data_IF_410500621076
#
_entry.id   IF_410500621076
#
_cell.length_a   1.000
_cell.length_b   1.000
_cell.length_c   1.000
_cell.angle_alpha   90.00
_cell.angle_beta   90.00
_cell.angle_gamma   90.00
#
_symmetry.space_group_name_H-M   'P 1'
#
loop_
_entity.id
_entity.type
_entity.pdbx_description
1 polymer ?
#
# COMPACT_ATOMS: atom_id res chain seq x y z
N UNK A 1 -26.76 -29.18 -19.44
CA UNK A 1 -27.71 -28.46 -19.50
C UNK A 1 -27.36 -26.61 -18.81
N UNK A 2 -26.87 -26.51 -19.31
CA UNK A 2 -26.60 -25.47 -20.91
C UNK A 2 -25.47 -24.50 -21.27
N UNK A 3 -24.97 -24.43 -21.96
CA UNK A 3 -23.99 -23.67 -22.65
C UNK A 3 -24.45 -22.09 -23.34
N UNK A 4 -23.84 -21.37 -22.69
CA UNK A 4 -24.18 -20.06 -23.94
C UNK A 4 -22.96 -20.12 -24.80
N UNK A 5 -23.31 -19.87 -26.38
CA UNK A 5 -22.81 -20.47 -27.18
C UNK A 5 -22.01 -18.83 -27.86
N UNK A 6 -20.64 -19.36 -28.49
CA UNK A 6 -20.07 -18.65 -29.20
C UNK A 6 -20.74 -18.08 -30.84
N UNK A 7 -20.29 -16.96 -30.97
CA UNK A 7 -20.19 -16.24 -32.56
C UNK A 7 -21.15 -15.86 -32.76
N UNK A 8 -20.91 -14.42 -33.10
CA UNK A 8 -21.92 -13.10 -33.92
C UNK A 8 -20.79 -13.17 -35.40
N UNK A 9 -20.52 -13.13 -36.44
CA UNK A 9 -20.22 -12.69 -38.13
C UNK A 9 -20.45 -11.29 -38.36
N UNK A 10 -19.89 -11.22 -38.72
CA UNK A 10 -20.37 -9.13 -39.32
C UNK A 10 -21.23 -9.11 -40.20
N UNK A 11 -21.95 -10.09 -40.83
CA UNK A 11 -22.87 -9.75 -42.35
C UNK A 11 -23.66 -10.35 -41.72
N UNK A 12 -24.34 -9.42 -41.06
CA UNK A 12 -26.49 -9.19 -41.40
C UNK A 12 -26.84 -8.52 -40.49
N UNK A 13 -26.95 -7.15 -40.53
CA UNK A 13 -27.82 -6.44 -39.82
C UNK A 13 -28.63 -5.33 -40.57
N UNK A 14 -29.37 -5.32 -40.98
CA UNK A 14 -29.70 -4.68 -41.96
C UNK A 14 -31.04 -3.39 -40.75
N UNK A 15 -30.28 -2.81 -40.20
CA UNK A 15 -30.91 -1.65 -39.40
C UNK A 15 -30.04 -0.13 -39.28
N UNK A 16 -31.01 0.65 -39.78
CA UNK A 16 -30.77 2.36 -40.12
C UNK A 16 -29.51 2.71 -38.79
N UNK A 17 -28.49 2.95 -38.82
CA UNK A 17 -27.93 3.89 -38.04
C UNK A 17 -27.24 5.22 -38.74
N UNK A 18 -28.10 6.03 -38.70
CA UNK A 18 -27.72 7.37 -38.87
C UNK A 18 -26.55 8.15 -38.17
N UNK A 19 -26.56 8.09 -36.93
CA UNK A 19 -25.40 8.16 -36.43
C UNK A 19 -23.65 8.33 -36.46
N UNK A 20 -23.82 7.26 -37.68
CA UNK A 20 -22.24 6.62 -37.69
C UNK A 20 -21.80 7.98 -38.84
N UNK A 21 -22.19 7.54 -39.63
CA UNK A 21 -22.38 8.50 -40.89
C UNK A 21 -21.73 9.70 -40.79
N UNK A 22 -22.59 10.55 -39.73
CA UNK A 22 -22.44 11.83 -39.26
C UNK A 22 -21.43 12.18 -38.63
N UNK A 23 -20.67 11.38 -38.19
CA UNK A 23 -19.02 11.35 -37.90
C UNK A 23 -18.02 11.59 -38.63
N UNK A 24 -17.93 10.87 -39.79
CA UNK A 24 -17.08 10.19 -40.72
C UNK A 24 -17.22 11.41 -41.57
N UNK A 25 -18.28 12.15 -42.49
CA UNK A 25 -18.60 13.22 -43.20
C UNK A 25 -18.06 14.85 -42.72
N UNK A 26 -18.03 14.78 -41.31
CA UNK A 26 -17.39 15.74 -40.83
C UNK A 26 -16.07 16.76 -40.12
N UNK A 27 -15.62 15.49 -41.17
CA UNK A 27 -13.64 15.13 -40.23
C UNK A 27 -13.15 15.77 -42.22
N UNK A 28 -14.07 15.21 -43.21
CA UNK A 28 -12.95 15.57 -44.46
C UNK A 28 -13.63 16.25 -45.93
N UNK A 29 -14.57 17.37 -45.21
CA UNK A 29 -14.76 18.78 -46.45
C UNK A 29 -14.95 20.23 -45.55
N UNK A 30 -13.81 20.39 -45.28
CA UNK A 30 -13.18 21.98 -44.96
C UNK A 30 -12.52 22.35 -45.87
N UNK A 31 -12.65 22.93 -47.54
CA UNK A 31 -11.07 23.27 -47.94
C UNK A 31 -12.05 24.75 -48.50
N UNK A 32 -12.96 24.89 -47.89
CA UNK A 32 -13.56 26.82 -47.77
C UNK A 32 -13.86 27.27 -47.20
N UNK A 33 -13.42 27.58 -45.97
CA UNK A 33 -14.14 28.69 -45.03
C UNK A 33 -13.10 29.80 -44.87
N UNK A 34 -13.88 31.19 -45.26
CA UNK A 34 -13.31 32.15 -45.11
C UNK A 34 -12.50 32.44 -43.98
N UNK A 35 -11.25 33.14 -44.13
CA UNK A 35 -10.28 33.17 -43.00
C UNK A 35 -11.24 33.46 -41.64
N UNK A 36 -10.17 33.19 -40.46
CA UNK A 36 -10.96 33.23 -39.09
C UNK A 36 -10.82 35.10 -39.03
N UNK A 37 -11.76 35.34 -38.38
CA UNK A 37 -11.63 37.08 -38.14
C UNK A 37 -11.97 37.03 -36.87
N UNK A 38 -10.45 37.11 -35.63
CA UNK A 38 -10.88 36.80 -34.30
C UNK A 38 -11.41 38.02 -33.31
N UNK A 39 -11.63 38.84 -34.13
CA UNK A 39 -12.44 40.40 -33.72
C UNK A 39 -13.88 40.13 -33.81
N UNK A 40 -14.56 39.09 -33.72
CA UNK A 40 -15.92 38.82 -33.89
C UNK A 40 -16.33 37.57 -32.69
N UNK A 41 -15.36 37.48 -31.67
CA UNK A 41 -15.61 36.41 -31.18
C UNK A 41 -16.44 37.55 -29.51
N UNK A 42 -17.92 37.52 -29.04
CA UNK A 42 -18.23 38.29 -28.25
C UNK A 42 -18.59 36.88 -27.37
N UNK A 43 -18.58 36.44 -26.60
CA UNK A 43 -19.16 35.60 -25.57
C UNK A 43 -18.20 34.67 -24.50
N UNK A 44 -18.33 33.86 -23.94
CA UNK A 44 -17.80 32.65 -22.84
C UNK A 44 -17.23 31.59 -23.68
N UNK A 45 -16.70 31.32 -25.04
CA UNK A 45 -16.33 30.69 -25.45
C UNK A 45 -15.31 30.29 -25.13
N UNK A 46 -15.64 28.72 -24.74
CA UNK A 46 -14.41 27.31 -24.53
C UNK A 46 -13.08 27.96 -24.96
N UNK A 47 -11.85 27.72 -24.96
CA UNK A 47 -10.85 28.07 -26.07
C UNK A 47 -10.23 27.08 -26.68
N UNK A 48 -10.13 27.68 -27.76
CA UNK A 48 -9.13 26.73 -28.64
C UNK A 48 -7.90 26.32 -27.94
N UNK A 49 -7.40 25.03 -28.78
CA UNK A 49 -6.02 24.65 -27.84
C UNK A 49 -5.62 25.89 -27.92
N UNK A 50 -3.78 25.90 -26.81
CA UNK A 50 -3.11 26.94 -26.33
C UNK A 50 -2.00 26.13 -26.18
N UNK A 51 -0.97 26.80 -27.14
CA UNK A 51 0.54 26.47 -26.73
C UNK A 51 1.27 27.94 -26.33
N UNK A 52 2.89 27.89 -25.59
CA UNK A 52 4.03 28.65 -25.48
C UNK A 52 3.40 29.07 -24.03
N UNK A 53 2.82 28.64 -23.06
CA UNK A 53 2.35 29.43 -21.68
C UNK A 53 3.64 29.80 -21.29
N UNK A 54 3.46 31.33 -20.87
CA UNK A 54 4.45 31.68 -20.11
C UNK A 54 4.46 31.99 -18.51
N UNK A 55 5.43 32.32 -17.73
CA UNK A 55 5.14 32.19 -16.26
C UNK A 55 4.01 33.79 -16.47
N UNK A 56 3.01 33.58 -15.41
CA UNK A 56 2.07 34.49 -14.58
C UNK A 56 2.82 35.74 -14.68
N UNK A 57 2.53 36.65 -14.52
CA UNK A 57 3.21 38.30 -13.77
C UNK A 57 2.09 38.93 -13.32
N UNK A 58 2.16 38.50 -12.10
CA UNK A 58 1.10 39.74 -11.49
C UNK A 58 -0.34 38.81 -11.91
N UNK A 59 -1.38 39.61 -12.11
CA UNK A 59 -2.74 39.11 -12.59
C UNK A 59 -2.82 39.12 -14.06
N UNK A 60 -1.75 38.70 -14.57
CA UNK A 60 -1.77 38.53 -16.15
C UNK A 60 -0.73 37.01 -16.62
N UNK A 61 -1.39 36.63 -17.67
CA UNK A 61 -0.30 35.28 -18.00
C UNK A 61 -0.46 35.43 -19.68
N UNK A 62 0.48 35.05 -20.13
CA UNK A 62 0.66 35.29 -21.96
C UNK A 62 0.68 33.64 -22.35
N UNK A 63 -0.14 33.67 -22.84
CA UNK A 63 -0.08 31.97 -24.45
C UNK A 63 -0.66 32.70 -25.37
N UNK A 64 0.37 31.61 -26.46
CA UNK A 64 -0.04 31.54 -28.02
C UNK A 64 -1.01 30.77 -28.13
N UNK A 65 -2.55 31.12 -29.03
CA UNK A 65 -3.38 29.99 -29.25
C UNK A 65 -2.88 29.36 -30.37
N UNK A 66 -3.19 27.59 -30.41
CA UNK A 66 -3.03 27.22 -31.26
C UNK A 66 -3.47 27.33 -33.01
N UNK A 67 -2.28 27.52 -33.85
CA UNK A 67 -2.97 28.37 -34.65
C UNK A 67 -2.14 29.62 -35.11
N UNK A 68 -2.23 30.32 -34.04
CA UNK A 68 -1.23 31.93 -34.27
C UNK A 68 0.08 31.95 -33.90
N UNK A 69 0.64 32.78 -34.71
CA UNK A 69 1.80 33.13 -34.18
C UNK A 69 2.05 34.36 -32.70
N UNK A 70 0.93 35.05 -32.69
CA UNK A 70 0.80 36.29 -32.22
C UNK A 70 0.34 35.39 -30.12
N UNK A 71 1.48 36.00 -29.46
CA UNK A 71 0.79 35.62 -28.42
C UNK A 71 -0.16 36.72 -27.57
N UNK A 72 -0.87 36.44 -26.71
CA UNK A 72 -2.51 36.95 -25.99
C UNK A 72 -1.85 36.75 -24.56
N UNK A 73 -2.06 38.36 -23.91
CA UNK A 73 -1.91 38.53 -22.48
C UNK A 73 -3.45 38.49 -22.41
N UNK A 74 -3.86 37.37 -21.41
CA UNK A 74 -5.05 37.39 -20.46
C UNK A 74 -4.93 37.89 -18.63
N UNK A 75 -5.98 38.97 -18.75
CA UNK A 75 -5.84 39.44 -17.16
C UNK A 75 -6.65 37.97 -16.47
N UNK A 76 -6.50 37.74 -15.33
CA UNK A 76 -7.74 36.82 -14.49
C UNK A 76 -8.55 37.63 -14.08
N UNK A 77 -8.85 38.85 -14.53
CA UNK A 77 -10.60 39.48 -13.92
C UNK A 77 -10.92 39.13 -15.20
N UNK A 78 -10.92 39.37 -16.27
CA UNK A 78 -11.49 39.11 -17.85
C UNK A 78 -11.69 37.42 -18.03
N UNK A 79 -11.20 36.42 -17.63
CA UNK A 79 -11.26 34.92 -17.80
C UNK A 79 -10.93 34.09 -16.35
N UNK A 80 -11.46 34.37 -15.87
CA UNK A 80 -10.56 33.46 -14.21
C UNK A 80 -10.35 31.97 -14.30
N UNK A 81 -11.30 31.72 -14.97
CA UNK A 81 -11.02 29.67 -15.41
C UNK A 81 -9.77 29.34 -16.37
N UNK A 82 -10.20 30.53 -17.38
CA UNK A 82 -8.89 30.66 -18.62
C UNK A 82 -8.16 30.62 -17.87
N UNK A 83 -7.34 31.85 -16.89
CA UNK A 83 -5.94 32.27 -16.05
C UNK A 83 -5.94 30.84 -15.50
N UNK A 84 -6.38 29.99 -14.59
CA UNK A 84 -6.36 29.22 -13.48
C UNK A 84 -5.85 28.01 -14.51
N UNK A 85 -6.49 27.34 -15.49
CA UNK A 85 -5.66 26.57 -16.60
C UNK A 85 -4.45 26.72 -16.80
N UNK A 86 -4.22 27.92 -17.82
CA UNK A 86 -3.05 28.35 -18.00
C UNK A 86 -1.62 28.19 -16.76
N UNK A 87 -2.44 29.05 -15.99
CA UNK A 87 -1.12 28.73 -14.46
C UNK A 87 -1.19 26.71 -14.21
N UNK A 88 -2.20 26.37 -14.44
CA UNK A 88 -1.71 24.97 -13.92
C UNK A 88 -1.20 24.32 -15.20
N UNK A 89 -1.39 24.51 -16.53
CA UNK A 89 -0.64 23.72 -17.39
C UNK A 89 0.84 24.71 -17.26
N UNK A 90 1.12 25.80 -17.06
CA UNK A 90 2.42 26.33 -16.85
C UNK A 90 3.28 25.80 -15.94
N UNK A 91 2.49 25.56 -14.37
CA UNK A 91 3.47 24.69 -13.47
C UNK A 91 3.51 23.21 -13.82
N UNK A 92 2.48 22.47 -14.98
CA UNK A 92 2.75 21.15 -15.00
C UNK A 92 4.28 21.04 -16.26
N UNK A 93 4.29 21.92 -16.76
CA UNK A 93 5.28 21.85 -17.76
C UNK A 93 6.57 22.80 -17.23
N UNK A 94 6.41 23.08 -16.42
CA UNK A 94 7.86 23.50 -15.49
C UNK A 94 8.20 22.38 -14.13
N UNK A 95 7.23 21.73 -13.91
CA UNK A 95 7.54 20.21 -13.48
C UNK A 95 8.27 19.64 -14.55
N UNK A 96 7.68 19.21 -15.82
CA UNK A 96 8.15 18.42 -16.56
C UNK A 96 9.50 18.68 -17.25
N UNK A 97 9.81 20.07 -17.19
CA UNK A 97 11.30 20.37 -18.00
C UNK A 97 12.16 20.33 -16.78
N UNK A 98 11.66 20.75 -15.26
CA UNK A 98 12.76 20.35 -14.18
C UNK A 98 12.94 18.72 -13.58
N UNK A 99 11.84 18.11 -14.15
CA UNK A 99 11.72 16.18 -14.01
C UNK A 99 12.92 16.13 -15.40
N UNK A 100 12.73 16.40 -16.31
CA UNK A 100 13.57 16.12 -17.80
C UNK A 100 15.06 16.56 -17.11
N UNK A 101 15.71 17.84 -16.84
CA UNK A 101 16.42 17.69 -16.41
C UNK A 101 17.30 17.27 -15.01
N UNK A 102 16.56 16.83 -14.09
CA UNK A 102 17.26 15.94 -13.29
C UNK A 102 17.17 14.54 -13.65
N UNK A 103 16.28 14.08 -14.46
CA UNK A 103 17.04 12.89 -15.20
C UNK A 103 18.32 13.18 -15.82
N UNK A 104 18.58 13.76 -16.75
CA UNK A 104 19.36 14.05 -17.62
C UNK A 104 20.69 14.49 -16.47
N UNK A 105 20.82 15.21 -15.26
CA UNK A 105 21.60 15.09 -14.67
C UNK A 105 22.11 13.75 -13.59
N UNK A 106 21.01 13.02 -13.49
CA UNK A 106 21.43 11.56 -12.75
C UNK A 106 22.24 10.39 -14.01
N UNK A 107 21.46 11.21 -15.43
CA UNK A 107 22.80 9.93 -16.55
C UNK A 107 23.97 10.40 -16.65
N UNK A 108 24.74 11.84 -16.35
CA UNK A 108 25.77 12.43 -16.09
C UNK A 108 26.22 12.24 -14.86
N UNK A 109 25.59 11.53 -13.51
CA UNK A 109 26.12 11.03 -12.76
C UNK A 109 26.12 9.64 -12.90
N UNK A 110 26.29 9.05 -14.08
CA UNK A 110 26.29 7.42 -14.17
C UNK A 110 25.23 6.33 -14.12
N UNK A 111 24.27 7.11 -13.88
CA UNK A 111 22.89 6.16 -13.66
C UNK A 111 21.99 6.38 -14.93
N UNK A 112 21.55 4.77 -15.34
CA UNK A 112 21.13 3.82 -16.07
C UNK A 112 19.59 4.02 -15.97
N UNK A 113 18.72 4.92 -16.81
CA UNK A 113 17.34 4.70 -16.89
C UNK A 113 16.48 3.30 -17.33
N UNK A 114 15.55 3.16 -16.27
CA UNK A 114 15.00 1.81 -15.82
C UNK A 114 13.92 2.11 -17.15
N UNK A 115 13.96 0.72 -17.77
CA UNK A 115 13.07 0.44 -18.78
C UNK A 115 11.72 -0.78 -18.46
N UNK A 116 11.42 -0.86 -19.52
CA UNK A 116 9.98 -2.01 -18.99
C UNK A 116 10.52 -3.27 -18.43
N UNK A 117 11.75 -3.76 -19.16
CA UNK A 117 12.54 -4.92 -18.34
C UNK A 117 13.62 -4.88 -17.10
N UNK A 118 13.73 -3.59 -16.85
CA UNK A 118 14.44 -3.43 -15.22
C UNK A 118 12.96 -3.86 -14.28
N UNK A 119 14.02 -5.16 -13.54
CA UNK A 119 13.34 -4.92 -12.05
C UNK A 119 13.78 -4.34 -10.83
N UNK A 120 12.92 -4.52 -10.08
CA UNK A 120 13.80 -3.74 -8.77
C UNK A 120 14.51 -5.19 -7.85
N UNK A 121 15.99 -4.81 -7.13
CA UNK A 121 16.35 -5.76 -6.87
C UNK A 121 15.33 -5.85 -5.54
N UNK A 122 16.16 -7.10 -4.68
CA UNK A 122 15.30 -7.36 -3.24
C UNK A 122 16.47 -6.45 -2.68
N UNK A 123 15.72 -6.51 -1.03
CA UNK A 123 15.89 -5.24 -0.20
C UNK A 123 17.16 -5.96 0.70
N UNK A 124 17.53 -7.08 0.13
CA UNK A 124 19.26 -7.22 1.11
C UNK A 124 19.96 -6.59 -0.35
N UNK A 125 20.32 -6.19 -1.68
CA UNK A 125 20.52 -5.85 -2.56
C UNK A 125 20.72 -4.26 -3.15
N UNK A 126 19.83 -3.64 -2.20
CA UNK A 126 20.04 -2.38 -2.24
C UNK A 126 20.97 -2.09 -1.64
N UNK A 127 21.82 -1.05 -1.94
CA UNK A 127 22.92 -0.58 -1.05
C UNK A 127 22.89 1.34 -0.67
N UNK A 128 21.78 1.74 -1.74
CA UNK A 128 21.18 2.95 -0.78
C UNK A 128 19.72 3.15 -2.15
N UNK A 129 18.95 3.96 -1.73
CA UNK A 129 17.75 4.30 -2.59
C UNK A 129 17.64 6.07 -2.29
N UNK A 130 17.43 7.10 -3.26
CA UNK A 130 17.73 8.20 -3.14
C UNK A 130 16.18 8.34 -2.12
N UNK A 131 15.78 9.50 -2.16
CA UNK A 131 14.86 10.37 -1.38
C UNK A 131 13.91 10.24 -2.46
N UNK A 132 12.67 10.44 -1.98
CA UNK A 132 11.17 10.99 -3.25
C UNK A 132 11.65 11.96 -3.64
N UNK A 133 11.95 12.68 -2.59
CA UNK A 133 11.88 14.42 -2.55
C UNK A 133 13.67 15.05 -3.66
N UNK A 134 14.58 14.27 -3.39
CA UNK A 134 15.79 14.34 -3.94
C UNK A 134 15.64 14.90 -5.72
N UNK A 135 14.65 14.17 -6.20
CA UNK A 135 15.09 14.74 -7.67
C UNK A 135 13.55 15.08 -8.21
N UNK A 136 12.98 15.46 -7.04
CA UNK A 136 11.71 16.16 -7.54
C UNK A 136 10.83 14.75 -7.61
N UNK A 137 9.72 14.91 -7.16
CA UNK A 137 8.16 14.40 -7.61
C UNK A 137 8.18 13.50 -9.04
N UNK A 138 8.22 12.04 -8.62
CA UNK A 138 8.26 11.39 -9.83
C UNK A 138 9.56 10.39 -10.47
N UNK A 139 10.67 10.68 -10.03
CA UNK A 139 11.60 9.82 -9.96
C UNK A 139 12.37 9.87 -8.68
N UNK A 140 13.35 8.71 -9.30
CA UNK A 140 13.96 7.53 -7.76
C UNK A 140 14.89 7.25 -8.35
N UNK A 141 16.06 7.54 -7.81
CA UNK A 141 17.18 6.81 -7.74
C UNK A 141 17.82 5.96 -6.91
N UNK A 142 18.25 4.68 -7.26
CA UNK A 142 18.99 3.65 -5.82
C UNK A 142 20.26 3.16 -6.77
N UNK A 143 21.09 2.69 -5.82
CA UNK A 143 22.70 1.86 -6.04
C UNK A 143 22.25 0.66 -5.34
N UNK A 144 22.71 -0.38 -6.33
CA UNK A 144 22.77 -1.76 -6.19
C UNK A 144 24.05 -1.96 -5.12
N UNK A 145 24.44 -3.63 -4.20
CA UNK A 145 25.43 -3.46 -3.83
C UNK A 145 26.13 -4.17 -4.84
N UNK A 146 26.20 -4.68 -6.25
CA UNK A 146 26.54 -5.20 -7.53
C UNK A 146 27.43 -4.08 -8.27
N UNK A 147 26.63 -2.67 -7.79
CA UNK A 147 27.02 -1.29 -7.78
C UNK A 147 26.50 -0.87 -9.38
N UNK A 148 25.52 -1.32 -9.63
CA UNK A 148 24.23 -0.75 -10.44
C UNK A 148 23.96 0.65 -9.97
N UNK A 149 23.57 1.30 -10.68
CA UNK A 149 22.78 2.69 -10.47
C UNK A 149 21.56 3.14 -11.52
N UNK A 150 20.75 2.99 -11.03
CA UNK A 150 19.43 3.16 -11.96
C UNK A 150 18.70 4.39 -11.03
N UNK A 151 17.98 4.95 -12.74
CA UNK A 151 17.01 6.20 -11.99
C UNK A 151 16.13 5.88 -12.58
N UNK A 152 14.81 5.43 -11.95
CA UNK A 152 13.39 5.50 -11.97
C UNK A 152 12.46 6.42 -12.30
N UNK A 153 11.74 6.62 -13.45
CA UNK A 153 10.50 7.37 -13.81
C UNK A 153 9.15 6.87 -14.06
N UNK A 154 8.57 7.50 -12.45
CA UNK A 154 7.39 7.23 -12.63
C UNK A 154 6.25 7.54 -13.81
N UNK A 155 6.86 8.10 -15.18
CA UNK A 155 5.83 8.31 -15.96
C UNK A 155 5.92 6.83 -16.87
N UNK A 156 7.39 6.59 -17.04
CA UNK A 156 7.86 5.38 -17.71
C UNK A 156 7.61 4.22 -17.19
N UNK A 157 8.21 3.89 -15.78
CA UNK A 157 8.19 3.10 -15.53
C UNK A 157 7.19 2.91 -14.21
N UNK A 158 5.47 3.10 -14.01
CA UNK A 158 5.08 3.53 -13.00
C UNK A 158 4.94 2.65 -11.69
N UNK A 159 4.65 0.90 -12.69
CA UNK A 159 5.10 -0.09 -11.12
C UNK A 159 6.12 -0.05 -10.22
N UNK A 160 7.20 -0.19 -11.64
CA UNK A 160 8.60 -0.15 -10.64
C UNK A 160 9.44 0.97 -9.70
N UNK A 161 8.37 2.14 -10.10
CA UNK A 161 8.63 3.68 -9.28
C UNK A 161 7.90 3.26 -8.37
N UNK A 162 6.96 2.59 -7.91
CA UNK A 162 5.78 2.43 -6.63
C UNK A 162 6.71 1.31 -5.76
N UNK A 163 7.20 0.35 -6.57
CA UNK A 163 8.09 -0.29 -5.56
C UNK A 163 9.32 -0.09 -5.30
N UNK A 164 10.36 0.33 -5.86
CA UNK A 164 11.17 1.38 -5.43
C UNK A 164 10.89 2.48 -4.19
N UNK A 165 9.88 3.18 -4.62
CA UNK A 165 9.56 4.25 -3.21
C UNK A 165 8.93 3.29 -2.14
N UNK A 166 8.40 2.16 -1.91
CA UNK A 166 7.79 1.51 -0.82
C UNK A 166 9.06 0.62 -0.26
N UNK A 167 9.86 0.27 -1.01
CA UNK A 167 10.98 -0.25 -0.66
C UNK A 167 12.31 0.60 -0.04
N UNK A 168 12.43 1.91 -0.25
CA UNK A 168 12.74 3.04 0.26
C UNK A 168 12.48 3.35 1.91
N UNK A 169 11.04 3.14 2.06
CA UNK A 169 10.21 3.02 3.37
C UNK A 169 10.62 1.76 4.21
N UNK A 170 10.97 0.42 3.77
CA UNK A 170 11.36 -0.86 4.23
C UNK A 170 12.94 -0.30 4.57
N UNK A 171 13.83 0.14 3.65
CA UNK A 171 14.90 0.43 3.70
C UNK A 171 15.60 1.51 4.94
N UNK A 172 14.73 2.11 4.69
CA UNK A 172 14.85 3.34 6.03
C UNK A 172 14.76 2.60 7.50
N UNK A 173 13.94 1.80 7.53
CA UNK A 173 13.25 1.08 8.94
C UNK A 173 14.18 -0.07 9.00
N UNK A 174 14.67 -1.19 8.16
CA UNK A 174 15.69 -1.76 8.29
C UNK A 174 17.13 -1.06 8.82
N UNK A 175 17.72 0.43 8.35
CA UNK A 175 18.68 0.60 8.05
C UNK A 175 18.69 1.10 10.38
N UNK A 176 17.73 1.64 10.29
CA UNK A 176 17.04 2.30 12.03
C UNK A 176 17.14 0.71 12.91
N UNK A 177 16.60 0.22 12.65
CA UNK A 177 16.72 -1.37 13.20
C UNK A 177 18.34 -1.93 13.37
N UNK A 178 18.76 -2.06 12.34
CA UNK A 178 20.58 -2.65 12.35
C UNK A 178 21.22 -1.94 13.51
N UNK A 179 21.06 -0.49 13.76
CA UNK A 179 21.63 0.64 14.87
C UNK A 179 21.49 0.15 16.13
N UNK A 180 19.75 -0.73 16.21
CA UNK A 180 19.92 -1.33 17.11
C UNK A 180 20.29 -3.24 17.90
N UNK A 181 21.04 -3.65 16.34
CA UNK A 181 21.46 -4.96 16.78
C UNK A 181 20.50 -6.07 16.01
N UNK A 182 19.61 -5.47 14.83
CA UNK A 182 18.99 -6.38 14.61
C UNK A 182 19.41 -6.50 12.90
N UNK A 183 19.50 -7.47 12.00
CA UNK A 183 19.74 -7.63 10.96
C UNK A 183 18.65 -8.07 10.17
N UNK A 184 18.48 -8.49 8.77
CA UNK A 184 17.18 -8.65 8.14
C UNK A 184 17.27 -10.15 7.79
N UNK A 185 16.55 -11.11 8.01
CA UNK A 185 16.01 -12.61 7.72
C UNK A 185 17.10 -12.88 5.92
N UNK A 186 17.40 -13.80 6.04
CA UNK A 186 17.63 -14.43 4.74
C UNK A 186 16.32 -15.42 4.14
N UNK A 187 16.57 -15.31 2.85
CA UNK A 187 14.89 -16.27 2.37
C UNK A 187 15.11 -17.63 2.80
N UNK A 188 16.17 -18.37 3.12
CA UNK A 188 15.83 -19.21 3.51
C UNK A 188 16.13 -19.55 5.20
N UNK A 189 15.60 -18.44 5.81
CA UNK A 189 16.33 -18.13 7.13
C UNK A 189 15.25 -19.19 8.00
N UNK A 190 15.56 -19.98 8.97
CA UNK A 190 15.03 -21.04 9.63
C UNK A 190 14.35 -20.34 10.95
N UNK A 191 12.87 -20.98 11.11
CA UNK A 191 12.30 -20.20 12.27
C UNK A 191 13.04 -20.73 13.56
N UNK A 192 13.26 -20.03 14.51
CA UNK A 192 13.96 -20.41 15.59
C UNK A 192 12.85 -19.73 16.97
N UNK A 193 12.23 -20.37 17.72
CA UNK A 193 11.34 -20.27 18.46
C UNK A 193 11.66 -18.36 19.63
N UNK A 194 10.67 -17.25 18.83
CA UNK A 194 11.08 -16.60 19.41
C UNK A 194 11.04 -16.37 20.96
N UNK A 195 12.24 -15.72 21.22
CA UNK A 195 12.12 -14.99 22.79
C UNK A 195 11.15 -13.75 22.87
N UNK A 196 10.96 -13.10 22.01
CA UNK A 196 10.10 -11.60 21.48
C UNK A 196 9.78 -11.76 20.01
N UNK A 197 8.48 -11.36 19.81
CA UNK A 197 8.11 -11.30 18.69
C UNK A 197 7.73 -9.57 18.67
N UNK A 198 7.64 -8.86 17.57
CA UNK A 198 7.25 -7.11 17.63
C UNK A 198 6.15 -7.29 16.97
N UNK A 199 5.50 -6.15 16.95
CA UNK A 199 4.02 -5.79 16.00
C UNK A 199 4.17 -6.46 14.49
N UNK A 200 3.61 -6.74 13.96
CA UNK A 200 3.47 -6.43 11.82
C UNK A 200 3.61 -4.74 11.83
N UNK A 201 4.18 -4.74 11.01
CA UNK A 201 4.66 -3.29 10.76
C UNK A 201 5.02 -2.55 11.87
N UNK A 202 5.77 -2.26 12.50
CA UNK A 202 6.31 -2.44 13.82
C UNK A 202 7.38 -1.23 13.29
N UNK A 203 8.24 -1.53 12.54
CA UNK A 203 8.92 -0.41 11.67
C UNK A 203 8.93 -0.29 10.78
N UNK A 204 7.73 -0.89 9.85
CA UNK A 204 7.05 -0.33 8.20
C UNK A 204 7.05 -1.66 7.66
N UNK A 205 5.56 -1.40 6.79
CA UNK A 205 4.92 -2.20 5.89
C UNK A 205 5.66 -3.17 5.67
N UNK A 206 4.82 -4.82 5.73
CA UNK A 206 5.65 -5.91 5.82
C UNK A 206 7.21 -6.13 6.65
N UNK A 207 7.36 -5.63 7.40
CA UNK A 207 8.28 -5.74 8.17
C UNK A 207 8.22 -6.27 9.59
N UNK A 208 9.06 -7.34 10.19
CA UNK A 208 8.64 -7.85 12.02
C UNK A 208 10.10 -7.86 12.21
N UNK A 209 10.05 -7.16 13.41
CA UNK A 209 11.36 -7.60 14.83
C UNK A 209 10.82 -8.64 15.18
N UNK A 210 12.15 -9.33 15.49
CA UNK A 210 12.11 -11.19 16.01
C UNK A 210 13.42 -11.19 16.45
N UNK A 211 13.23 -11.43 17.86
CA UNK A 211 14.06 -12.06 18.77
C UNK A 211 14.13 -13.10 18.94
N UNK A 212 15.30 -14.31 18.34
CA UNK A 212 15.02 -15.76 18.48
C UNK A 212 15.74 -16.51 20.10
N UNK A 213 14.98 -17.34 20.13
CA UNK A 213 15.42 -17.73 21.29
C UNK A 213 17.23 -17.77 22.01
N UNK A 214 17.79 -18.18 20.61
CA UNK A 214 19.30 -18.09 20.65
C UNK A 214 19.88 -16.38 21.26
N UNK A 215 19.05 -15.51 20.77
CA UNK A 215 19.00 -13.92 21.31
C UNK A 215 19.23 -13.60 19.94
N UNK A 216 19.51 -14.00 18.95
CA UNK A 216 19.86 -12.98 18.34
C UNK A 216 18.78 -12.20 17.74
N UNK A 217 18.84 -10.80 16.77
CA UNK A 217 17.51 -10.06 16.61
C UNK A 217 17.52 -10.02 14.84
N UNK A 218 16.35 -10.35 14.66
CA UNK A 218 16.11 -10.56 13.18
C UNK A 218 15.16 -9.35 12.90
N UNK A 219 15.22 -9.07 11.77
CA UNK A 219 13.93 -8.58 10.81
C UNK A 219 13.50 -9.44 9.97
N UNK A 220 12.13 -9.76 9.87
CA UNK A 220 11.72 -10.27 9.18
C UNK A 220 10.64 -9.83 7.95
N UNK A 221 10.74 -10.02 6.69
CA UNK A 221 10.20 -9.49 5.47
C UNK A 221 9.15 -10.29 5.08
N UNK A 222 7.96 -9.43 4.83
CA UNK A 222 6.82 -10.30 3.99
C UNK A 222 7.32 -10.62 2.59
N UNK A 223 8.10 -9.56 1.87
CA UNK A 223 8.24 -9.83 0.43
C UNK A 223 9.85 -11.29 0.52
N UNK A 224 10.67 -10.87 1.41
CA UNK A 224 12.34 -11.38 1.08
C UNK A 224 11.87 -12.86 1.97
N UNK A 225 11.20 -12.86 3.19
CA UNK A 225 11.14 -14.70 3.91
C UNK A 225 10.23 -14.60 3.99
N UNK A 226 9.01 -14.81 3.17
CA UNK A 226 7.76 -15.32 3.27
C UNK A 226 7.35 -16.18 4.23
N UNK A 227 7.95 -17.33 4.39
CA UNK A 227 7.90 -18.67 4.90
C UNK A 227 8.12 -18.22 6.44
N UNK A 228 9.13 -17.50 6.92
CA UNK A 228 9.57 -16.95 8.46
C UNK A 228 8.24 -16.16 8.59
N UNK A 229 7.96 -14.92 7.72
CA UNK A 229 6.66 -13.83 8.22
C UNK A 229 5.56 -15.00 8.32
N UNK A 230 5.23 -15.39 7.52
CA UNK A 230 4.25 -16.17 8.08
C UNK A 230 4.02 -16.93 9.24
N UNK A 231 5.23 -17.63 9.63
CA UNK A 231 5.31 -17.93 11.04
C UNK A 231 5.22 -17.09 12.30
N UNK A 232 6.17 -15.83 12.34
CA UNK A 232 5.55 -15.23 13.02
C UNK A 232 4.71 -14.11 13.24
N UNK A 233 3.79 -14.15 12.08
CA UNK A 233 2.44 -13.38 12.12
C UNK A 233 1.72 -14.43 12.44
N UNK A 234 1.98 -15.52 12.29
CA UNK A 234 0.52 -16.54 13.04
C UNK A 234 -0.22 -16.64 14.35
N UNK A 235 1.02 -15.74 15.26
CA UNK A 235 0.53 -15.36 16.58
C UNK A 235 0.17 -14.02 16.68
N UNK A 236 -0.20 -13.64 17.59
CA UNK A 236 -0.36 -12.30 18.10
C UNK A 236 1.00 -11.66 18.10
N UNK A 237 1.61 -10.14 17.99
CA UNK A 237 2.80 -10.06 18.89
C UNK A 237 2.88 -10.10 19.75
N UNK A 238 3.96 -10.00 20.71
CA UNK A 238 4.26 -10.59 22.23
C UNK A 238 3.42 -11.72 22.47
N UNK A 239 2.42 -12.60 21.91
CA UNK A 239 1.77 -13.45 22.56
C UNK A 239 2.17 -15.36 22.23
N UNK A 240 1.74 -15.59 23.22
CA UNK A 240 2.28 -17.22 23.54
C UNK A 240 1.46 -17.52 23.19
N UNK A 241 1.50 -19.24 23.09
CA UNK A 241 0.22 -20.32 23.41
C UNK A 241 -0.16 -21.37 22.29
N UNK A 242 -1.09 -21.50 21.61
CA UNK A 242 -1.72 -22.44 20.57
C UNK A 242 -0.87 -22.12 19.34
N UNK A 243 0.17 -23.08 18.80
CA UNK A 243 0.12 -22.87 17.03
C UNK A 243 -0.54 -24.19 16.42
N UNK A 244 -0.22 -24.30 15.34
CA UNK A 244 -0.90 -25.79 14.35
C UNK A 244 0.26 -25.49 13.18
N UNK A 245 0.77 -26.94 12.98
CA UNK A 245 1.15 -27.64 12.31
C UNK A 245 0.77 -28.34 11.17
N UNK A 246 0.51 -28.41 9.96
CA UNK A 246 0.09 -29.58 8.80
C UNK A 246 0.54 -29.59 7.85
N UNK A 247 0.52 -30.77 7.28
CA UNK A 247 1.38 -31.01 5.68
C UNK A 247 0.16 -31.47 5.21
N UNK A 248 -0.43 -31.52 5.67
CA UNK A 248 -1.89 -32.36 4.56
C UNK A 248 -3.00 -30.55 4.38
N UNK A 249 -2.65 -30.14 3.04
CA UNK A 249 -3.05 -29.25 2.20
C UNK A 249 -4.37 -28.95 2.63
N UNK A 250 -5.41 -29.91 2.79
CA UNK A 250 -6.71 -30.03 3.19
C UNK A 250 -6.99 -28.39 4.37
N UNK A 251 -5.89 -29.18 5.12
CA UNK A 251 -6.24 -28.47 6.87
C UNK A 251 -5.38 -27.11 6.89
N UNK A 252 -4.14 -27.10 5.87
CA UNK A 252 -3.67 -25.53 5.39
C UNK A 252 -4.98 -24.52 4.66
N UNK A 253 -5.52 -25.24 3.81
CA UNK A 253 -6.34 -24.66 2.73
C UNK A 253 -7.69 -23.94 4.01
N UNK A 254 -8.21 -25.22 5.00
CA UNK A 254 -9.07 -25.07 5.50
C UNK A 254 -8.88 -23.34 6.10
N UNK A 255 -7.77 -23.46 7.15
CA UNK A 255 -6.93 -22.77 8.34
C UNK A 255 -6.98 -21.15 7.47
N UNK A 256 -6.50 -21.11 6.13
CA UNK A 256 -6.15 -20.06 5.43
C UNK A 256 -7.00 -19.40 4.81
N UNK A 257 -8.12 -20.47 4.12
CA UNK A 257 -8.95 -19.81 3.48
C UNK A 257 -10.48 -19.15 4.34
N UNK A 258 -10.73 -20.19 5.75
CA UNK A 258 -11.94 -19.83 7.07
C UNK A 258 -11.36 -19.07 8.51
N UNK A 259 -9.82 -18.53 7.76
CA UNK A 259 -9.11 -17.99 9.07
C UNK A 259 -9.75 -16.86 9.84
N UNK A 260 -10.93 -16.17 8.61
CA UNK A 260 -11.78 -14.72 9.41
C UNK A 260 -12.44 -15.47 9.25
N UNK A 261 -12.98 -16.99 9.77
CA UNK A 261 -14.37 -17.05 10.29
C UNK A 261 -13.91 -17.72 11.69
N UNK A 262 -13.12 -18.85 11.37
CA UNK A 262 -12.56 -19.04 13.07
C UNK A 262 -12.16 -18.15 13.90
N UNK A 263 -12.92 -18.52 15.14
CA UNK A 263 -12.93 -17.45 16.61
C UNK A 263 -11.67 -18.10 17.08
N UNK A 264 -10.58 -17.26 17.72
CA UNK A 264 -9.59 -17.09 18.04
C UNK A 264 -9.43 -16.76 19.49
N UNK A 265 -9.02 -17.52 20.58
CA UNK A 265 -9.66 -17.13 22.11
C UNK A 265 -7.81 -16.96 22.73
N UNK A 266 -8.06 -15.84 23.68
CA UNK A 266 -7.22 -15.26 24.18
C UNK A 266 -7.20 -15.41 25.44
N UNK A 267 -6.33 -15.68 26.76
CA UNK A 267 -5.95 -15.22 27.76
C UNK A 267 -5.36 -14.07 27.81
N UNK A 268 -5.64 -12.80 27.95
CA UNK A 268 -4.37 -11.79 28.18
C UNK A 268 -4.53 -11.34 29.57
N UNK A 269 -3.38 -11.01 29.31
CA UNK A 269 -2.72 -10.65 31.32
C UNK A 269 -2.46 -9.01 30.99
N UNK A 270 -3.20 -8.00 32.41
CA UNK A 270 -3.78 -6.38 32.21
C UNK A 270 -2.83 -6.30 33.68
N UNK A 271 -2.60 -4.53 33.45
CA UNK A 271 -2.24 -4.12 34.51
C UNK A 271 -3.02 -3.02 34.15
N UNK A 272 -3.39 -1.67 35.47
CA UNK A 272 -4.36 -0.69 35.48
C UNK A 272 -5.92 -0.90 35.83
N UNK A 273 -6.72 -0.02 35.81
CA UNK A 273 -7.96 -0.12 36.16
C UNK A 273 -8.76 -0.06 34.93
N UNK A 274 -9.65 -1.01 35.15
CA UNK A 274 -10.76 -0.84 33.57
C UNK A 274 -11.73 0.54 33.95
N UNK A 275 -12.05 1.02 32.79
CA UNK A 275 -13.00 2.25 32.57
C UNK A 275 -14.21 1.72 33.27
N UNK A 276 -15.54 2.39 33.64
CA UNK A 276 -16.37 2.27 33.88
C UNK A 276 -17.12 1.92 32.58
N UNK A 277 -17.66 0.66 32.68
CA UNK A 277 -18.88 -0.05 31.87
C UNK A 277 -17.78 -0.43 30.24
N UNK A 278 -16.41 -0.36 30.50
CA UNK A 278 -15.15 -0.99 29.58
C UNK A 278 -15.06 -2.58 29.26
N UNK A 279 -15.74 -3.51 30.04
CA UNK A 279 -15.92 -4.41 29.47
C UNK A 279 -17.26 -4.73 28.73
N UNK A 280 -18.16 -3.80 29.17
CA UNK A 280 -19.58 -3.76 28.02
C UNK A 280 -19.37 -3.12 26.55
N UNK A 281 -18.64 -1.98 26.66
CA UNK A 281 -17.93 -1.53 25.53
C UNK A 281 -17.07 -2.09 24.76
N UNK A 282 -16.22 -3.08 24.94
CA UNK A 282 -15.62 -4.49 24.04
C UNK A 282 -16.53 -5.09 23.73
N UNK A 283 -17.60 -5.20 24.80
CA UNK A 283 -18.49 -6.47 24.15
C UNK A 283 -19.57 -6.03 23.15
N UNK A 284 -19.45 -4.72 22.84
CA UNK A 284 -20.86 -4.11 22.15
C UNK A 284 -20.05 -3.79 20.78
N UNK A 285 -18.49 -3.03 20.85
CA UNK A 285 -17.76 -2.30 19.82
C UNK A 285 -18.27 -1.01 20.20
N UNK A 286 -17.00 -0.30 19.51
CA UNK A 286 -17.47 1.09 19.94
C UNK A 286 -16.45 2.16 19.50
N UNK A 287 -16.50 3.42 19.09
CA UNK A 287 -15.14 4.17 18.49
C UNK A 287 -14.39 4.69 19.83
N UNK A 288 -13.50 4.72 19.09
CA UNK A 288 -12.67 5.34 19.89
C UNK A 288 -11.33 5.85 18.60
N UNK A 289 -10.90 7.59 19.41
CA UNK A 289 -9.94 8.43 18.39
C UNK A 289 -10.47 7.97 17.10
N UNK A 290 -11.82 8.15 16.61
CA UNK A 290 -11.90 8.16 15.25
C UNK A 290 -11.78 6.93 14.47
N UNK A 291 -11.50 5.64 15.47
CA UNK A 291 -11.76 4.36 14.80
C UNK A 291 -12.84 3.65 15.30
N UNK A 292 -13.15 2.94 14.59
CA UNK A 292 -14.37 1.74 15.18
C UNK A 292 -13.85 0.78 15.71
N UNK A 293 -13.46 0.17 16.71
CA UNK A 293 -13.40 -0.90 17.65
C UNK A 293 -14.48 -1.99 17.26
N UNK A 294 -13.79 -3.51 16.69
CA UNK A 294 -14.97 -4.55 16.15
C UNK A 294 -15.13 -5.12 17.99
N UNK A 295 -16.69 -5.40 17.79
CA UNK A 295 -17.48 -5.82 19.42
C UNK A 295 -16.29 -7.63 19.26
N UNK A 296 -16.28 -8.01 20.76
CA UNK A 296 -15.20 -8.83 21.06
C UNK A 296 -16.17 -9.24 22.21
N UNK A 297 -16.19 -11.05 22.71
CA UNK A 297 -16.41 -11.69 23.16
C UNK A 297 -15.33 -11.38 24.50
N UNK A 298 -15.60 -10.60 25.61
CA UNK A 298 -14.39 -10.29 26.82
C UNK A 298 -14.94 -10.36 27.95
N UNK A 299 -14.25 -11.00 28.97
CA UNK A 299 -14.85 -11.49 30.43
C UNK A 299 -13.57 -11.66 30.94
N UNK A 300 -13.68 -11.39 32.29
CA UNK A 300 -12.76 -11.74 33.37
C UNK A 300 -12.55 -13.26 33.95
N UNK A 301 -11.02 -13.78 33.88
CA UNK A 301 -11.14 -14.59 33.86
C UNK A 301 -10.97 -14.33 35.64
N UNK A 302 -9.58 -13.92 36.10
CA UNK A 302 -9.57 -13.23 37.29
C UNK A 302 -9.35 -11.61 37.29
N UNK A 303 -8.83 -11.00 38.57
CA UNK A 303 -8.68 -9.63 38.63
C UNK A 303 -7.73 -9.33 37.95
N UNK A 304 -6.35 -9.74 36.72
CA UNK A 304 -5.56 -9.71 35.65
C UNK A 304 -5.60 -10.16 34.71
N UNK A 305 -6.41 -11.12 34.28
CA UNK A 305 -6.20 -11.89 33.62
C UNK A 305 -7.82 -11.88 32.26
N UNK A 306 -8.12 -10.83 31.25
CA UNK A 306 -8.83 -11.30 30.39
C UNK A 306 -8.80 -12.09 29.53
N UNK A 307 -9.92 -13.08 29.58
CA UNK A 307 -10.44 -13.98 27.96
C UNK A 307 -11.13 -12.85 27.49
N UNK A 308 -10.83 -12.79 26.08
CA UNK A 308 -11.26 -12.86 24.44
C UNK A 308 -11.27 -13.21 23.88
N UNK A 309 -12.26 -13.44 22.84
CA UNK A 309 -12.61 -14.08 21.73
C UNK A 309 -13.15 -13.20 20.36
N UNK A 310 -12.24 -13.39 19.54
CA UNK A 310 -12.26 -13.19 18.22
C UNK A 310 -12.25 -13.42 17.05
N UNK A 311 -12.62 -13.45 15.89
CA UNK A 311 -12.25 -13.82 14.65
C UNK A 311 -11.44 -12.91 14.12
N UNK A 312 -10.15 -14.09 13.97
CA UNK A 312 -8.72 -13.36 13.19
C UNK A 312 -8.50 -11.85 13.64
N UNK A 313 -8.02 -11.57 14.48
CA UNK A 313 -8.33 -9.86 14.99
C UNK A 313 -6.64 -9.67 14.15
N UNK A 314 -6.88 -8.57 13.83
CA UNK A 314 -5.60 -8.25 13.12
C UNK A 314 -4.42 -7.87 14.12
N UNK A 315 -3.04 -8.33 13.82
CA UNK A 315 -2.07 -7.70 14.56
C UNK A 315 -2.32 -6.61 15.41
N UNK A 316 -1.83 -6.15 16.56
CA UNK A 316 -1.96 -5.16 17.74
C UNK A 316 -3.24 -5.11 18.35
N UNK A 317 -4.29 -5.46 17.86
CA UNK A 317 -6.06 -5.48 18.22
C UNK A 317 -6.10 -5.42 19.27
N UNK A 318 -5.73 -6.24 19.77
CA UNK A 318 -6.02 -6.86 21.44
C UNK A 318 -5.44 -5.62 22.66
N UNK A 319 -4.29 -5.57 22.06
CA UNK A 319 -3.39 -3.98 22.86
C UNK A 319 -4.41 -2.90 22.73
N UNK A 320 -5.09 -2.75 21.29
CA UNK A 320 -5.56 -1.53 21.22
C UNK A 320 -7.01 -1.43 22.02
N UNK A 321 -7.76 -2.68 22.56
CA UNK A 321 -8.71 -2.95 22.74
C UNK A 321 -8.28 -2.63 24.49
N UNK A 322 -7.80 -3.28 25.19
CA UNK A 322 -7.46 -3.23 26.46
C UNK A 322 -6.93 -2.28 26.78
N UNK A 323 -5.89 -1.38 25.73
CA UNK A 323 -5.81 0.61 25.93
C UNK A 323 -7.21 1.37 26.00
N UNK A 324 -7.73 1.02 25.05
CA UNK A 324 -9.24 2.06 25.40
C UNK A 324 -9.72 1.70 25.93
N UNK A 325 -9.77 0.98 26.85
CA UNK A 325 -10.55 0.81 27.98
C UNK A 325 -9.88 1.02 29.29
N UNK A 326 -8.16 1.65 29.07
CA UNK A 326 -7.80 1.93 30.58
C UNK A 326 -6.67 0.79 30.86
N UNK A 327 -6.91 -0.26 30.03
CA UNK A 327 -5.96 -1.36 30.51
C UNK A 327 -4.53 -1.35 29.40
N UNK A 328 -3.46 -1.83 30.28
CA UNK A 328 -2.06 -2.29 29.82
C UNK A 328 -1.89 -3.39 29.81
N UNK A 329 -1.84 -4.39 28.62
CA UNK A 329 -1.14 -5.97 28.56
C UNK A 329 0.25 -5.97 28.75
N UNK A 330 0.18 -6.91 29.89
CA UNK A 330 1.46 -7.50 30.13
C UNK A 330 1.81 -8.55 29.60
N UNK A 331 1.15 -9.65 29.54
CA UNK A 331 1.13 -11.10 28.58
C UNK A 331 0.00 -11.48 28.18
N UNK A 332 -0.30 -12.18 26.96
CA UNK A 332 -0.82 -12.66 26.38
C UNK A 332 -0.59 -13.82 25.95
N UNK A 333 -2.05 -15.45 25.69
CA UNK A 333 -1.49 -16.35 25.41
C UNK A 333 -2.73 -16.84 24.43
N UNK A 334 -2.58 -17.07 23.62
CA UNK A 334 -3.63 -17.97 22.45
C UNK A 334 -4.02 -19.25 23.08
N UNK A 335 -5.25 -19.57 23.30
CA UNK A 335 -5.49 -20.92 23.99
C UNK A 335 -6.53 -21.36 23.23
N UNK A 336 -7.20 -20.91 22.03
CA UNK A 336 -7.97 -21.80 21.41
C UNK A 336 -7.76 -21.35 19.50
N UNK A 337 -8.11 -22.08 18.73
CA UNK A 337 -8.23 -21.59 17.47
C UNK A 337 -9.72 -22.63 16.49
N UNK A 338 -10.40 -21.68 16.11
CA UNK A 338 -11.75 -22.77 15.76
C UNK A 338 -11.93 -23.52 16.72
N UNK A 339 -12.11 -24.94 16.37
CA UNK A 339 -12.39 -25.50 17.45
C UNK A 339 -11.78 -26.60 18.62
N UNK A 340 -10.15 -26.32 17.94
CA UNK A 340 -8.88 -26.69 18.92
C UNK A 340 -8.50 -25.81 19.61
N UNK A 341 -8.04 -27.05 21.14
CA UNK A 341 -7.95 -25.71 21.99
C UNK A 341 -6.66 -26.36 22.95
N UNK A 342 -5.67 -25.83 23.32
CA UNK A 342 -4.54 -25.96 23.92
C UNK A 342 -5.04 -27.13 24.87
N UNK A 343 -5.61 -27.27 25.64
CA UNK A 343 -5.69 -27.96 26.62
C UNK A 343 -4.73 -28.32 27.73
N UNK A 344 -4.21 -29.29 28.23
CA UNK A 344 -3.00 -28.79 29.23
C UNK A 344 -1.24 -29.15 29.17
N UNK A 345 -1.46 -28.82 27.57
CA UNK A 345 -0.26 -28.84 27.12
C UNK A 345 0.63 -27.77 27.54
N UNK A 346 2.13 -28.28 27.91
CA UNK A 346 2.65 -27.08 28.35
C UNK A 346 3.56 -26.41 27.59
N UNK A 347 4.25 -25.42 27.72
CA UNK A 347 4.52 -24.72 27.11
C UNK A 347 5.92 -25.25 26.02
N UNK A 348 5.96 -24.86 24.94
CA UNK A 348 7.25 -25.68 24.00
C UNK A 348 6.91 -27.04 23.79
N UNK A 349 6.10 -27.97 23.81
CA UNK A 349 5.60 -29.40 23.78
C UNK A 349 4.38 -29.14 22.66
N UNK A 350 4.49 -30.45 21.87
CA UNK A 350 3.33 -30.46 21.01
C UNK A 350 2.55 -31.41 20.42
N UNK A 351 1.73 -32.38 20.12
CA UNK A 351 0.59 -33.13 20.40
C UNK A 351 0.16 -33.46 18.78
N UNK A 352 0.03 -34.50 18.69
CA UNK A 352 -1.40 -34.94 17.56
C UNK A 352 -2.57 -33.98 17.95
N UNK A 353 -3.39 -33.40 16.74
CA UNK A 353 -4.62 -33.43 16.55
C UNK A 353 -5.54 -34.64 16.90
N UNK A 354 -6.47 -34.58 18.06
CA UNK A 354 -7.34 -35.21 18.39
C UNK A 354 -8.76 -35.27 17.19
N UNK A 355 -8.67 -36.93 17.14
CA UNK A 355 -9.95 -36.89 15.66
C UNK A 355 -10.90 -35.99 15.87
N UNK A 356 -11.84 -36.08 16.93
CA UNK A 356 -12.88 -35.20 17.42
C UNK A 356 -12.41 -33.40 17.33
N UNK A 357 -11.56 -32.95 17.21
CA UNK A 357 -10.67 -31.56 17.04
C UNK A 357 -11.05 -31.30 15.69
N UNK A 358 -11.48 -30.24 15.06
CA UNK A 358 -11.85 -29.55 13.62
C UNK A 358 -11.58 -28.15 13.86
N UNK A 359 -10.85 -27.76 12.30
CA UNK A 359 -11.27 -26.20 12.43
C UNK A 359 -12.45 -25.56 11.98
#
# INVERSE_FOLDING_TARGET
MTAIPNGLDPAENTGTDAARNKFETALFTAVDRPAFDPSKIRGPSIPLPYQNVQAPVGNTITYTPLGSDKPVTLKQIDNPRLFEQLVNQYNAQKSDDALAKNLADSKSAGYQEADASTVAPGLANYKAIGSTTELGPGLIRYETTSGDKVVVSQKETPALFAQVSGDSAKLFAINASQAEGYRLAGPDEPFDPAAAIGAPEEVGPGLIRYTAASGDKVIVSQDETPALYDQVVKLQAGASGLQVYTQDWRTERKITSDLRKLEQEYVVEVSGEIIKHGLERLNRGFEWKGQELPAVKASWQNETRLRMVLKNPAPGLIELLCRSVGLQVVGMRRIRLGGVAMGKLPAGQWRYLETKEKF
#
